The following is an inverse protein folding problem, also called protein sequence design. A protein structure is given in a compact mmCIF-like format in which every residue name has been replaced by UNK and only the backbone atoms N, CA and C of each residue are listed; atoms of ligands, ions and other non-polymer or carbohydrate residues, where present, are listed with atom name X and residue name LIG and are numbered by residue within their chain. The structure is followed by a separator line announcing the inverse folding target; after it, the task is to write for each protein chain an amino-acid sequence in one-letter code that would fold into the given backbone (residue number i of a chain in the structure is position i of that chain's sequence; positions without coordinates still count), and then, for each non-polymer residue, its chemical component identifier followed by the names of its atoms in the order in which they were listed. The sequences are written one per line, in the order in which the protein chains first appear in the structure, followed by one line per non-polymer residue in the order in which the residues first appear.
data_IF_949621681152
#
_entry.id   IF_949621681152
#
_cell.length_a   1.000
_cell.length_b   1.000
_cell.length_c   1.000
_cell.angle_alpha   90.00
_cell.angle_beta   90.00
_cell.angle_gamma   90.00
#
_symmetry.space_group_name_H-M   'P 1'
#
loop_
_entity.id
_entity.type
_entity.pdbx_description
1 polymer ?
#
# COMPACT_ATOMS: atom_id res chain seq x y z
N UNK A 1 -11.10 -2.67 -29.42
CA UNK A 1 -11.37 -1.38 -28.31
C UNK A 1 -10.91 -2.17 -27.08
N UNK A 2 -9.46 -1.56 -26.43
CA UNK A 2 -9.63 -2.26 -25.10
C UNK A 2 -10.04 -1.08 -24.11
N UNK A 3 -11.11 -1.78 -23.23
CA UNK A 3 -11.61 -1.49 -21.52
C UNK A 3 -10.67 -0.45 -21.14
N UNK A 4 -11.18 0.26 -20.28
CA UNK A 4 -10.49 1.29 -19.40
C UNK A 4 -10.33 0.22 -18.09
N UNK A 5 -11.30 -0.27 -17.61
CA UNK A 5 -10.82 -1.37 -16.64
C UNK A 5 -9.48 -2.49 -17.35
N UNK A 6 -9.87 -2.90 -18.11
CA UNK A 6 -8.88 -4.21 -18.80
C UNK A 6 -6.97 -3.18 -17.92
N UNK A 7 -7.02 -2.10 -18.86
CA UNK A 7 -5.81 -1.37 -18.87
C UNK A 7 -5.27 -1.18 -17.28
N UNK A 8 -6.16 -0.58 -16.30
CA UNK A 8 -6.21 -0.61 -14.84
C UNK A 8 -5.57 -1.60 -14.09
N UNK A 9 -6.21 -2.90 -14.82
CA UNK A 9 -5.40 -4.46 -14.30
C UNK A 9 -4.03 -4.12 -14.44
N UNK A 10 -3.56 -4.60 -15.68
CA UNK A 10 -2.56 -4.61 -16.26
C UNK A 10 -1.68 -3.66 -15.46
N UNK A 11 -1.85 -2.35 -15.46
CA UNK A 11 -0.83 -1.30 -14.91
C UNK A 11 -0.45 -1.58 -13.26
N UNK A 12 -1.54 -2.23 -12.68
CA UNK A 12 -1.86 -2.55 -11.03
C UNK A 12 -0.93 -4.10 -10.90
N UNK A 13 -0.98 -4.21 -11.68
CA UNK A 13 -0.09 -5.38 -11.47
C UNK A 13 1.35 -5.11 -11.71
N UNK A 14 1.53 -4.78 -12.73
CA UNK A 14 3.22 -3.79 -12.96
C UNK A 14 3.64 -2.74 -11.80
N UNK A 15 2.75 -2.02 -11.41
CA UNK A 15 2.84 -0.86 -11.02
C UNK A 15 2.07 -1.18 -9.14
N UNK A 16 2.63 -1.56 -8.30
CA UNK A 16 2.08 -1.68 -6.54
C UNK A 16 1.34 -0.95 -6.11
N UNK A 17 2.12 0.55 -6.97
CA UNK A 17 1.45 2.04 -6.06
C UNK A 17 0.63 2.42 -7.08
N UNK A 18 0.03 2.22 -7.85
CA UNK A 18 -1.07 2.28 -8.97
C UNK A 18 -2.31 2.56 -8.24
N UNK A 19 -2.81 3.98 -8.59
CA UNK A 19 -4.19 5.19 -7.95
C UNK A 19 -3.49 4.94 -6.41
N UNK A 20 -2.35 5.48 -5.51
CA UNK A 20 -2.06 5.83 -4.63
C UNK A 20 -2.29 7.71 -4.57
N UNK A 21 -2.78 8.54 -4.32
CA UNK A 21 -3.29 9.50 -4.14
C UNK A 21 -2.41 10.51 -2.39
N UNK A 22 -1.62 11.57 -2.88
CA UNK A 22 -0.98 11.81 -1.73
C UNK A 22 -1.73 12.08 -0.93
N UNK A 23 -2.17 11.71 0.37
CA UNK A 23 -2.83 12.39 1.64
C UNK A 23 -3.99 11.60 1.64
N UNK A 24 -4.60 10.86 0.42
CA UNK A 24 -5.61 9.92 0.46
C UNK A 24 -5.28 8.67 0.01
N UNK A 25 -4.71 8.06 0.86
CA UNK A 25 -3.91 6.65 1.01
C UNK A 25 -5.18 5.45 2.00
N UNK A 26 -5.24 4.45 1.65
CA UNK A 26 -6.23 3.48 2.65
C UNK A 26 -5.15 2.28 3.31
N UNK A 27 -5.53 2.11 4.24
CA UNK A 27 -4.42 0.97 4.86
C UNK A 27 -4.75 -0.48 3.78
N UNK A 28 -6.07 -0.79 3.62
CA UNK A 28 -6.33 -1.64 2.71
C UNK A 28 -5.08 -1.82 0.90
N UNK A 29 -4.63 -0.58 0.67
CA UNK A 29 -3.52 -0.29 -1.09
C UNK A 29 -2.54 -0.42 0.38
N UNK A 30 -2.41 -0.14 1.54
CA UNK A 30 -1.16 0.12 1.10
C UNK A 30 -0.53 -2.01 1.55
N UNK A 31 -1.69 -3.08 2.23
CA UNK A 31 -1.62 -3.81 2.74
C UNK A 31 -1.72 -4.95 1.33
N UNK A 32 -2.26 -4.47 0.00
CA UNK A 32 -2.07 -4.79 -1.13
C UNK A 32 -0.67 -4.81 -1.80
N UNK A 33 -0.46 -3.45 -1.57
CA UNK A 33 1.10 -3.21 -2.23
C UNK A 33 2.36 -3.61 -1.48
N UNK A 34 2.07 -4.14 0.12
CA UNK A 34 2.88 -4.76 0.58
C UNK A 34 3.04 -6.23 0.17
N UNK A 35 1.71 -6.65 -0.30
CA UNK A 35 1.28 -8.44 -0.09
C UNK A 35 1.98 -8.91 -2.12
N UNK A 36 2.50 -7.59 -2.66
CA UNK A 36 2.26 -7.60 -4.35
C UNK A 36 3.95 -8.37 -4.16
N UNK A 37 4.16 -8.81 -5.66
CA UNK A 37 5.24 -9.71 -5.99
C UNK A 37 6.26 -8.83 -5.70
N UNK A 38 6.70 -7.89 -6.64
CA UNK A 38 7.63 -6.99 -6.86
C UNK A 38 7.31 -5.67 -5.65
N UNK A 39 8.25 -5.44 -5.45
CA UNK A 39 8.85 -3.85 -4.39
C UNK A 39 8.34 -2.57 -5.22
N UNK A 40 7.59 -1.39 -5.10
CA UNK A 40 7.23 -0.53 -5.35
C UNK A 40 8.72 0.10 -5.34
N UNK A 41 9.63 0.37 -4.97
CA UNK A 41 10.49 1.39 -4.83
C UNK A 41 11.77 1.01 -6.00
N UNK A 42 12.25 -0.21 -5.35
CA UNK A 42 13.29 -1.06 -6.43
C UNK A 42 12.34 -1.64 -7.93
N UNK A 43 11.58 -1.40 -8.10
CA UNK A 43 10.68 -2.63 -9.39
C UNK A 43 11.30 -4.38 -9.53
N UNK A 44 11.79 -4.31 -8.22
CA UNK A 44 12.68 -5.42 -8.36
C UNK A 44 11.48 -7.22 -7.36
N UNK A 45 11.77 -8.27 -7.35
CA UNK A 45 11.22 -8.80 -6.77
C UNK A 45 11.45 -9.17 -5.17
N UNK A 46 10.36 -9.38 -4.51
CA UNK A 46 10.77 -9.10 -3.11
C UNK A 46 11.57 -10.47 -2.74
N UNK A 47 12.95 -10.40 -2.07
CA UNK A 47 12.67 -11.28 -1.27
C UNK A 47 12.32 -12.25 -0.45
N UNK A 48 12.68 -13.31 -0.20
CA UNK A 48 11.36 -14.24 1.05
C UNK A 48 12.49 -13.82 2.27
N UNK A 49 13.08 -13.34 2.49
CA UNK A 49 13.45 -12.52 3.67
C UNK A 49 12.73 -11.66 4.46
N UNK A 50 12.54 -10.80 3.22
CA UNK A 50 11.35 -9.37 3.18
C UNK A 50 9.70 -10.26 3.75
N UNK A 51 9.45 -11.65 2.87
CA UNK A 51 8.29 -11.80 3.36
C UNK A 51 8.37 -12.29 5.04
N UNK A 52 9.13 -13.44 5.12
CA UNK A 52 9.31 -13.42 6.36
C UNK A 52 9.13 -12.54 7.32
N UNK A 53 9.61 -11.48 7.20
CA UNK A 53 9.47 -10.29 8.04
C UNK A 53 8.36 -9.86 8.43
N UNK A 54 7.39 -10.13 6.61
CA UNK A 54 6.34 -9.10 7.05
C UNK A 54 5.42 -10.01 7.63
N UNK A 55 5.70 -11.44 7.50
CA UNK A 55 4.52 -12.17 8.22
C UNK A 55 4.78 -12.37 10.07
N UNK A 56 5.58 -12.00 10.23
CA UNK A 56 5.97 -11.48 11.47
C UNK A 56 5.71 -10.27 12.12
N UNK A 57 5.31 -8.55 11.51
CA UNK A 57 4.98 -7.70 11.32
C UNK A 57 3.58 -7.41 11.33
N UNK A 58 2.81 -8.54 10.43
CA UNK A 58 1.50 -8.11 10.64
C UNK A 58 0.98 -8.64 11.64
N UNK A 59 1.47 -9.64 12.53
CA UNK A 59 1.31 -9.81 13.85
C UNK A 59 1.23 -9.29 15.00
N UNK A 60 1.91 -7.89 14.75
CA UNK A 60 2.21 -6.72 16.02
C UNK A 60 1.04 -6.38 16.02
N UNK A 61 0.47 -5.17 17.21
CA UNK A 61 -0.90 -4.62 17.55
C UNK A 61 -0.97 -3.91 16.69
N UNK A 62 0.59 -2.67 16.31
CA UNK A 62 0.15 -1.68 15.20
C UNK A 62 -0.80 -1.69 13.95
N UNK A 63 0.05 -3.32 13.43
CA UNK A 63 -0.72 -3.26 12.41
C UNK A 63 -2.12 -3.66 11.92
N UNK A 64 -2.88 -3.99 13.24
CA UNK A 64 -4.41 -4.39 13.51
C UNK A 64 -5.04 -2.19 13.33
N UNK A 65 -4.26 -1.26 14.04
CA UNK A 65 -4.59 -0.24 13.98
C UNK A 65 -4.45 0.58 12.66
N UNK A 66 -3.66 -0.14 11.69
CA UNK A 66 -3.38 1.03 10.33
C UNK A 66 -4.57 1.45 9.72
N UNK A 67 -5.23 0.90 9.75
CA UNK A 67 -6.49 1.69 8.97
C UNK A 67 -6.84 2.87 9.50
N UNK A 68 -6.74 2.90 10.92
CA UNK A 68 -7.48 3.58 12.01
C UNK A 68 -5.74 5.09 12.38
N UNK A 69 -4.99 4.76 11.93
CA UNK A 69 -3.45 5.23 12.54
C UNK A 69 -3.62 6.26 11.24
N UNK A 70 -4.16 5.82 9.73
CA UNK A 70 -4.20 6.60 8.33
C UNK A 70 -5.58 7.59 8.58
N UNK A 71 -6.54 7.22 8.98
CA UNK A 71 -7.86 7.96 8.76
C UNK A 71 -7.01 9.17 9.82
N UNK A 72 -6.59 9.47 11.18
CA UNK A 72 -6.09 10.23 11.64
C UNK A 72 -5.23 11.02 11.29
N UNK A 73 -4.41 10.60 10.61
CA UNK A 73 -3.30 11.88 9.56
C UNK A 73 -3.49 12.18 8.92
N UNK A 74 -4.78 11.99 8.29
CA UNK A 74 -6.05 12.56 7.30
C UNK A 74 -6.84 13.62 7.71
N UNK A 75 -7.12 13.28 8.56
CA UNK A 75 -8.37 14.28 9.57
C UNK A 75 -7.16 15.25 10.11
N UNK A 76 -7.57 16.38 9.03
CA UNK A 76 -7.44 17.78 9.26
C UNK A 76 -6.54 18.11 10.44
N UNK A 77 -4.49 18.10 10.03
CA UNK A 77 -3.67 18.70 11.40
C UNK A 77 -4.28 20.17 11.62
N UNK A 78 -4.15 19.99 12.99
CA UNK A 78 -4.46 21.69 13.74
C UNK A 78 -3.28 22.32 12.54
N UNK A 79 -3.48 23.65 11.84
CA UNK A 79 -3.21 24.59 11.09
C UNK A 79 -2.25 25.22 12.11
N UNK A 80 -1.23 25.14 12.04
CA UNK A 80 0.20 25.41 13.24
C UNK A 80 -0.15 26.88 12.58
N UNK A 81 -0.82 27.78 13.69
CA UNK A 81 -0.91 29.55 13.54
C UNK A 81 0.48 29.75 13.21
#
# INVERSE_FOLDING_TARGET
MFSKASYQKDAAAKEPLFGFLPRKVQGEQVRKAMAHELNPFTKQPHTQQYRKILETRKKLPVFAQMDDFYKMEWADPPRRR
#
